data_IF_372620931315
#
_entry.id   IF_372620931315
#
_cell.length_a   1.000
_cell.length_b   1.000
_cell.length_c   1.000
_cell.angle_alpha   90.00
_cell.angle_beta   90.00
_cell.angle_gamma   90.00
#
_symmetry.space_group_name_H-M   'P 1'
#
loop_
_entity.id
_entity.type
_entity.pdbx_description
1 polymer ?
#
# COMPACT_ATOMS: atom_id res chain seq x y z
N UNK A 1 27.99 6.21 4.60
CA UNK A 1 28.59 7.97 5.62
C UNK A 1 29.27 8.64 4.60
N UNK A 2 30.68 8.14 3.90
CA UNK A 2 31.42 9.53 3.15
C UNK A 2 30.70 9.70 2.10
N UNK A 3 29.62 9.44 1.20
CA UNK A 3 29.11 9.76 0.51
C UNK A 3 28.06 10.70 0.41
N UNK A 4 27.77 10.39 1.97
CA UNK A 4 26.13 11.16 2.66
C UNK A 4 27.19 12.75 3.13
N UNK A 5 27.72 12.46 4.00
CA UNK A 5 28.87 13.97 4.21
C UNK A 5 29.27 14.73 2.83
N UNK A 6 30.00 13.98 1.90
CA UNK A 6 29.82 14.81 0.49
C UNK A 6 28.87 15.25 0.04
N UNK A 7 27.72 14.69 -0.20
CA UNK A 7 26.37 15.41 -0.48
C UNK A 7 25.64 16.22 0.68
N UNK A 8 26.22 17.00 1.74
CA UNK A 8 26.17 17.67 3.00
C UNK A 8 25.50 17.21 4.31
N UNK A 9 25.38 16.13 4.26
CA UNK A 9 24.43 15.36 5.40
C UNK A 9 25.63 14.65 6.66
N UNK A 10 25.83 15.40 7.74
CA UNK A 10 26.69 14.77 8.61
C UNK A 10 25.58 13.92 9.76
N UNK A 11 25.65 13.03 9.47
CA UNK A 11 24.79 12.11 10.64
C UNK A 11 25.59 11.10 11.38
N UNK A 12 24.98 10.20 12.31
CA UNK A 12 25.70 9.09 13.15
C UNK A 12 24.76 8.15 12.74
N UNK A 13 23.59 8.33 12.02
CA UNK A 13 23.30 7.00 11.16
C UNK A 13 21.84 7.37 10.25
N UNK A 14 21.87 6.34 9.72
CA UNK A 14 20.90 7.03 8.41
C UNK A 14 19.13 7.13 9.29
N UNK A 15 19.29 6.80 9.99
CA UNK A 15 17.85 6.94 10.48
C UNK A 15 17.45 8.94 10.98
N UNK A 16 18.56 9.50 11.22
CA UNK A 16 18.04 10.53 11.42
C UNK A 16 18.29 11.54 9.92
N UNK A 17 18.88 11.24 8.85
CA UNK A 17 17.50 11.59 7.44
C UNK A 17 16.64 11.97 7.79
N UNK A 18 15.38 11.25 8.14
CA UNK A 18 14.22 11.01 8.33
C UNK A 18 13.81 12.09 9.52
N UNK A 19 14.62 12.21 10.51
CA UNK A 19 14.37 13.03 11.68
C UNK A 19 14.73 14.73 11.54
N UNK A 20 16.02 14.94 11.02
CA UNK A 20 16.26 15.87 9.91
C UNK A 20 15.57 16.70 9.20
N UNK A 21 14.80 15.86 8.12
CA UNK A 21 13.62 15.86 7.29
C UNK A 21 12.30 16.57 8.33
N UNK A 22 11.81 15.83 9.34
CA UNK A 22 10.75 15.87 9.93
C UNK A 22 10.91 17.05 10.78
N UNK A 23 12.00 17.13 11.68
CA UNK A 23 11.67 18.06 12.57
C UNK A 23 12.59 19.43 12.12
N UNK A 24 13.57 19.23 11.56
CA UNK A 24 14.21 20.61 11.02
C UNK A 24 14.11 21.21 9.67
N UNK A 25 13.27 20.28 8.55
CA UNK A 25 13.07 20.58 7.62
C UNK A 25 14.17 20.41 6.41
N UNK A 26 15.44 19.56 6.97
CA UNK A 26 16.55 18.77 5.93
C UNK A 26 15.64 18.50 4.67
N UNK A 27 16.00 19.19 3.37
CA UNK A 27 15.85 18.11 2.56
C UNK A 27 16.57 17.11 2.06
N UNK A 28 16.23 15.67 2.21
CA UNK A 28 16.43 14.41 2.44
C UNK A 28 17.03 13.98 0.54
N UNK A 29 16.33 14.82 -0.23
CA UNK A 29 16.48 14.46 -1.57
C UNK A 29 17.65 14.56 -2.54
N UNK A 30 18.74 15.10 -1.96
CA UNK A 30 20.28 14.85 -2.10
C UNK A 30 20.61 13.24 -1.70
N UNK A 31 20.22 12.60 -0.49
CA UNK A 31 20.60 11.47 -0.03
C UNK A 31 20.12 10.47 -1.07
N UNK A 32 18.95 10.70 -1.24
CA UNK A 32 18.10 8.98 -1.99
C UNK A 32 19.18 8.80 -3.06
N UNK A 33 19.65 8.83 -4.27
CA UNK A 33 20.34 8.24 -5.10
C UNK A 33 21.30 7.23 -4.17
N UNK A 34 21.91 7.71 -3.26
CA UNK A 34 23.19 7.23 -2.25
C UNK A 34 22.39 6.18 -1.57
N UNK A 35 21.08 6.53 -0.94
CA UNK A 35 20.43 5.23 -0.31
C UNK A 35 19.96 3.94 -1.09
N UNK A 36 19.54 4.64 -2.51
CA UNK A 36 19.31 3.69 -3.36
C UNK A 36 20.26 2.52 -3.80
N UNK A 37 21.53 3.47 -3.98
CA UNK A 37 22.80 2.71 -4.45
C UNK A 37 23.12 1.61 -3.30
N UNK A 38 22.81 2.24 -2.03
CA UNK A 38 23.96 1.42 -1.23
C UNK A 38 23.09 -0.02 -0.60
N UNK A 39 21.62 0.56 -0.18
CA UNK A 39 20.59 -0.88 -0.17
C UNK A 39 21.00 -2.34 -0.55
N UNK A 40 21.07 -2.25 -1.85
CA UNK A 40 21.67 -3.81 -2.38
C UNK A 40 23.13 -4.10 -1.57
N UNK A 41 23.64 -3.28 -1.44
CA UNK A 41 24.96 -3.71 -1.27
C UNK A 41 25.55 -3.92 0.58
N UNK A 42 24.60 -3.62 1.35
CA UNK A 42 24.80 -4.30 2.37
C UNK A 42 24.00 -5.19 3.36
N UNK A 43 24.97 -5.56 4.03
CA UNK A 43 24.74 -7.18 4.55
C UNK A 43 24.12 -6.86 6.49
N UNK A 44 24.44 -5.89 7.05
CA UNK A 44 23.83 -5.37 8.26
C UNK A 44 21.98 -5.41 7.89
N UNK A 45 21.07 -5.94 8.42
CA UNK A 45 19.70 -5.89 8.41
C UNK A 45 19.53 -4.58 8.82
N UNK A 46 19.61 -4.19 10.35
CA UNK A 46 19.23 -3.10 11.17
C UNK A 46 19.66 -1.85 9.83
N UNK A 47 20.64 -2.02 9.20
CA UNK A 47 20.67 -0.61 8.50
C UNK A 47 20.10 -0.71 7.21
N UNK A 48 19.80 -1.65 6.58
CA UNK A 48 18.93 -1.84 5.16
C UNK A 48 17.57 -1.60 5.03
N UNK A 49 17.02 -1.97 7.12
CA UNK A 49 15.71 -1.97 7.37
C UNK A 49 15.61 0.14 7.75
N UNK A 50 16.54 0.82 8.10
CA UNK A 50 16.70 1.86 8.23
C UNK A 50 17.44 2.80 6.86
N UNK A 51 17.93 2.44 5.71
CA UNK A 51 17.54 2.72 4.69
C UNK A 51 16.16 2.75 3.86
N UNK A 52 15.88 1.63 3.74
CA UNK A 52 14.34 0.97 3.14
C UNK A 52 12.43 1.97 3.84
N UNK A 53 12.92 2.42 5.28
CA UNK A 53 12.62 3.80 6.10
C UNK A 53 12.72 4.71 5.34
N UNK A 54 13.50 4.86 4.86
CA UNK A 54 14.54 6.31 4.72
C UNK A 54 13.75 6.90 3.14
N UNK A 55 13.69 5.65 2.30
CA UNK A 55 12.93 5.77 1.19
C UNK A 55 11.45 6.05 0.77
N UNK A 56 11.04 5.64 2.21
CA UNK A 56 9.50 5.85 2.22
C UNK A 56 9.17 7.10 1.84
N UNK A 57 9.83 7.87 1.09
CA UNK A 57 8.96 8.92 0.86
C UNK A 57 8.76 9.40 -0.50
N UNK A 58 7.32 10.50 -0.46
CA UNK A 58 6.54 10.48 -2.09
C UNK A 58 7.10 10.62 -2.67
N UNK A 59 8.60 12.33 -3.06
CA UNK A 59 9.30 12.04 -3.95
C UNK A 59 9.61 11.06 -4.80
N UNK A 60 10.22 9.68 -4.26
CA UNK A 60 10.80 8.70 -4.61
C UNK A 60 8.85 7.41 -5.23
N UNK A 61 7.87 8.02 -5.53
CA UNK A 61 7.06 7.62 -6.21
C UNK A 61 7.38 7.57 -7.59
N UNK A 62 7.60 6.99 -8.57
CA UNK A 62 8.31 5.11 -8.36
C UNK A 62 8.81 4.36 -8.35
N UNK A 63 9.97 5.60 -8.65
CA UNK A 63 11.41 4.90 -8.66
C UNK A 63 12.31 4.44 -7.89
N UNK A 64 11.66 4.69 -6.41
CA UNK A 64 12.02 3.65 -5.40
C UNK A 64 11.65 2.26 -5.22
N UNK A 65 10.57 1.96 -6.07
CA UNK A 65 10.01 0.49 -6.09
C UNK A 65 10.70 -0.67 -6.41
N UNK A 66 11.44 -0.24 -7.69
CA UNK A 66 12.16 -1.58 -7.94
C UNK A 66 13.23 -2.16 -7.04
N UNK A 67 14.29 -0.88 -6.20
CA UNK A 67 15.18 -1.70 -5.34
C UNK A 67 14.32 -1.88 -3.90
N UNK A 68 13.06 -1.42 -3.74
CA UNK A 68 12.58 -2.47 -2.42
C UNK A 68 11.72 -3.10 -3.02
N UNK A 69 11.64 -3.19 -3.55
CA UNK A 69 10.99 -5.18 -4.33
C UNK A 69 11.73 -5.85 -4.42
N UNK A 70 13.10 -5.70 -4.41
CA UNK A 70 14.54 -6.46 -4.49
C UNK A 70 14.53 -6.88 -2.90
N UNK A 71 14.36 -5.70 -1.81
CA UNK A 71 14.78 -6.04 -0.77
C UNK A 71 13.50 -6.92 0.22
N UNK A 72 12.61 -6.25 -0.38
CA UNK A 72 11.21 -7.22 0.08
C UNK A 72 11.30 -8.96 -0.17
N UNK A 73 12.29 -9.19 -1.16
CA UNK A 73 12.49 -10.31 -1.86
C UNK A 73 13.98 -11.68 -1.34
N UNK A 74 14.45 -10.14 -0.89
CA UNK A 74 16.11 -10.77 -0.27
C UNK A 74 15.91 -12.47 0.23
N UNK A 75 16.76 -12.99 0.63
CA UNK A 75 16.37 -14.14 1.96
C UNK A 75 16.44 -13.59 3.02
N UNK A 76 16.00 -13.97 3.90
CA UNK A 76 16.15 -13.71 5.25
C UNK A 76 16.92 -15.20 6.52
N UNK A 77 17.97 -14.59 7.17
CA UNK A 77 18.48 -16.27 7.72
C UNK A 77 17.45 -15.53 8.94
N UNK A 78 16.63 -17.13 9.08
CA UNK A 78 15.87 -16.97 10.75
C UNK A 78 16.75 -17.37 12.13
N UNK A 79 18.19 -17.76 11.99
CA UNK A 79 18.58 -17.61 13.11
C UNK A 79 19.36 -16.64 13.91
N UNK A 80 19.30 -14.59 12.84
CA UNK A 80 19.28 -13.72 13.52
C UNK A 80 17.88 -13.14 13.60
N UNK A 81 17.86 -12.47 14.75
CA UNK A 81 16.54 -11.82 15.31
C UNK A 81 16.10 -10.73 14.38
N UNK A 82 16.71 -9.81 13.76
CA UNK A 82 17.07 -8.92 13.04
C UNK A 82 16.98 -9.01 11.10
N UNK A 83 16.55 -10.29 10.86
CA UNK A 83 17.03 -10.36 9.57
C UNK A 83 15.54 -9.92 8.87
N UNK A 84 14.65 -9.96 9.16
CA UNK A 84 12.85 -9.95 8.75
C UNK A 84 12.77 -8.04 8.75
N UNK A 85 13.52 -6.92 9.60
CA UNK A 85 13.63 -5.77 9.66
C UNK A 85 13.72 -5.32 8.50
N UNK A 86 14.55 -5.99 7.47
CA UNK A 86 14.55 -4.56 6.19
C UNK A 86 13.85 -5.22 5.14
N UNK A 87 12.86 -6.46 5.25
CA UNK A 87 11.32 -6.81 4.34
C UNK A 87 10.35 -5.87 4.83
N UNK A 88 10.02 -6.00 6.09
CA UNK A 88 8.80 -5.27 6.89
C UNK A 88 8.76 -3.61 6.57
N UNK A 89 10.37 -2.84 6.52
CA UNK A 89 10.60 -2.09 6.27
C UNK A 89 10.18 -1.48 4.80
N UNK A 90 10.37 -2.34 3.72
CA UNK A 90 10.33 -2.45 2.47
C UNK A 90 9.01 -2.46 1.96
N UNK A 91 8.54 -3.28 2.98
CA UNK A 91 6.80 -3.51 2.71
C UNK A 91 6.07 -2.48 2.71
N UNK A 92 6.41 -1.66 4.20
CA UNK A 92 5.55 -0.47 4.16
C UNK A 92 6.37 0.95 3.43
N UNK A 93 7.31 1.11 2.47
CA UNK A 93 8.27 1.73 1.55
C UNK A 93 7.57 1.88 0.72
N UNK A 94 7.03 0.33 0.05
CA UNK A 94 6.34 -0.17 -0.71
C UNK A 94 4.95 0.32 -0.54
N UNK A 95 3.94 0.49 -0.20
CA UNK A 95 3.01 0.88 0.57
C UNK A 95 2.69 2.47 0.30
N UNK A 96 4.28 3.22 0.51
CA UNK A 96 4.15 4.15 0.24
C UNK A 96 4.34 5.25 -1.90
N UNK A 97 5.54 4.24 -2.25
CA UNK A 97 6.02 4.69 -3.26
C UNK A 97 5.66 4.15 -4.45
N UNK A 98 4.87 2.56 -4.27
CA UNK A 98 4.04 1.93 -5.81
C UNK A 98 3.08 2.69 -5.87
N UNK A 99 3.64 2.68 -7.30
CA UNK A 99 2.05 3.31 -8.28
C UNK A 99 1.36 2.21 -8.95
N UNK A 100 0.41 2.06 -9.86
CA UNK A 100 -0.21 1.61 -11.41
C UNK A 100 0.39 0.40 -11.82
N UNK A 101 1.76 1.44 -12.12
CA UNK A 101 2.69 0.34 -13.04
C UNK A 101 3.68 -0.70 -12.28
N UNK A 102 3.72 -0.59 -11.38
CA UNK A 102 3.68 -1.97 -10.29
C UNK A 102 2.90 -2.91 -9.38
N UNK A 103 1.83 -2.60 -10.11
CA UNK A 103 0.49 -3.35 -9.93
C UNK A 103 0.93 -4.79 -10.02
N UNK A 104 1.16 -5.27 -11.01
CA UNK A 104 0.91 -6.97 -10.82
C UNK A 104 2.51 -7.52 -9.91
N UNK A 105 3.51 -6.69 -9.79
CA UNK A 105 4.30 -7.49 -8.91
C UNK A 105 4.22 -7.21 -7.42
N UNK A 106 3.48 -5.75 -6.91
CA UNK A 106 2.99 -5.67 -6.01
C UNK A 106 1.69 -6.72 -5.88
N UNK A 107 1.10 -7.65 -6.53
CA UNK A 107 -0.46 -8.20 -6.21
C UNK A 107 0.36 -9.49 -6.09
N UNK A 108 1.41 -10.15 -7.16
CA UNK A 108 2.07 -11.50 -7.12
C UNK A 108 2.85 -11.34 -5.57
N UNK A 109 3.05 -10.35 -4.81
CA UNK A 109 3.55 -10.51 -3.53
C UNK A 109 2.98 -10.81 -2.25
N UNK A 110 1.70 -10.11 -2.79
CA UNK A 110 0.46 -10.06 -1.80
C UNK A 110 -0.17 -11.05 -1.85
N UNK A 111 -0.47 -11.58 -2.60
CA UNK A 111 -0.88 -12.93 -3.04
C UNK A 111 0.20 -14.19 -2.17
N UNK A 112 1.35 -14.38 -1.97
CA UNK A 112 2.32 -15.16 -2.30
C UNK A 112 2.35 -15.73 -0.18
N UNK A 113 1.59 -16.56 -0.14
CA UNK A 113 1.28 -17.14 1.53
C UNK A 113 2.62 -17.15 2.25
N UNK A 114 4.01 -17.43 1.69
CA UNK A 114 5.17 -17.42 2.07
C UNK A 114 5.46 -16.48 3.19
N UNK A 115 4.87 -15.15 2.95
CA UNK A 115 5.79 -13.97 3.55
C UNK A 115 4.54 -13.62 4.22
N UNK A 116 3.77 -14.90 4.77
CA UNK A 116 2.55 -14.64 6.08
C UNK A 116 2.08 -12.63 6.38
N UNK A 117 2.30 -12.29 7.52
CA UNK A 117 1.60 -10.78 8.08
C UNK A 117 2.76 -9.48 7.18
N UNK A 118 3.73 -9.59 6.46
CA UNK A 118 4.48 -8.88 6.06
C UNK A 118 4.34 -8.75 4.75
N UNK A 119 3.09 -8.84 4.04
CA UNK A 119 2.19 -8.76 2.61
C UNK A 119 0.74 -7.13 3.56
N UNK A 120 0.58 -7.60 4.56
CA UNK A 120 -0.59 -6.60 5.10
C UNK A 120 0.09 -5.06 4.22
N UNK A 121 1.38 -4.41 4.54
CA UNK A 121 1.66 -2.99 3.57
C UNK A 121 1.39 -2.94 1.81
N UNK A 122 1.21 -4.20 1.42
CA UNK A 122 1.08 -4.84 0.15
C UNK A 122 -0.51 -4.64 0.09
N UNK A 123 -0.81 -5.24 0.42
CA UNK A 123 -2.66 -5.19 0.17
C UNK A 123 -3.49 -3.74 0.38
N UNK A 124 -2.60 -3.02 1.60
CA UNK A 124 -2.64 -1.68 1.35
C UNK A 124 -2.24 -0.44 0.15
N UNK A 125 -1.74 -0.73 -0.25
CA UNK A 125 -0.83 -0.38 -1.50
C UNK A 125 -1.61 -0.78 -3.03
N UNK A 126 -2.10 -2.22 -3.03
CA UNK A 126 -3.02 -2.28 -3.68
C UNK A 126 -4.29 -1.54 -3.89
N UNK A 127 -5.05 -1.87 -2.62
CA UNK A 127 -6.16 -0.86 -2.26
C UNK A 127 -6.21 0.70 -2.55
N UNK A 128 -4.95 0.85 -2.53
CA UNK A 128 -4.63 2.56 -2.75
C UNK A 128 -4.55 3.35 -4.40
N UNK A 129 -3.63 2.36 -5.39
CA UNK A 129 -3.57 2.13 -6.51
C UNK A 129 -5.33 2.30 -7.12
N UNK A 130 -4.94 3.12 -8.59
CA UNK A 130 -5.89 2.97 -9.53
C UNK A 130 -6.32 1.59 -11.00
N UNK A 131 -6.05 0.80 -10.04
CA UNK A 131 -6.30 -0.62 -11.07
C UNK A 131 -7.48 -1.38 -11.30
N UNK A 132 -7.78 -1.36 -12.39
CA UNK A 132 -9.22 -2.26 -12.66
C UNK A 132 -9.58 -3.26 -11.76
N UNK A 133 -8.37 -4.51 -11.72
CA UNK A 133 -8.23 -5.52 -11.06
C UNK A 133 -8.31 -5.93 -9.23
N UNK A 134 -8.03 -4.52 -8.69
CA UNK A 134 -7.75 -4.40 -7.44
C UNK A 134 -9.13 -5.38 -6.66
N UNK A 135 -10.17 -5.34 -6.94
CA UNK A 135 -11.22 -5.78 -6.47
C UNK A 135 -10.90 -7.78 -6.85
N UNK A 136 -10.37 -7.28 -7.69
CA UNK A 136 -10.54 -9.44 -7.60
C UNK A 136 -8.99 -9.89 -6.85
N UNK A 137 -8.30 -9.09 -7.05
CA UNK A 137 -7.05 -8.94 -6.03
C UNK A 137 -7.23 -9.47 -4.12
N UNK A 138 -8.52 -8.27 -4.04
CA UNK A 138 -8.70 -8.23 -2.60
C UNK A 138 -9.50 -9.25 -2.67
N UNK A 139 -10.57 -9.69 -3.44
CA UNK A 139 -11.86 -10.92 -3.30
C UNK A 139 -10.61 -12.28 -2.80
N UNK A 140 -9.90 -12.29 -3.64
CA UNK A 140 -8.76 -13.64 -3.91
C UNK A 140 -7.63 -13.85 -2.06
N UNK A 141 -7.82 -12.42 -1.26
CA UNK A 141 -7.44 -12.34 -0.03
C UNK A 141 -8.66 -13.24 0.96
N UNK A 142 -9.59 -12.89 0.96
CA UNK A 142 -10.81 -12.87 1.38
C UNK A 142 -10.68 -14.71 2.18
N UNK A 143 -10.08 -15.67 1.54
CA UNK A 143 -9.93 -16.67 1.71
C UNK A 143 -8.39 -17.18 2.26
N UNK A 144 -7.90 -16.05 2.28
CA UNK A 144 -6.36 -16.44 2.96
C UNK A 144 -6.37 -16.06 4.78
N UNK A 145 -6.39 -16.92 5.84
CA UNK A 145 -6.42 -17.03 6.91
C UNK A 145 -5.70 -15.62 7.62
N UNK A 146 -4.50 -15.25 7.05
CA UNK A 146 -3.61 -14.35 7.63
C UNK A 146 -3.90 -12.72 7.11
N UNK A 147 -4.38 -12.77 5.99
CA UNK A 147 -5.00 -11.67 4.97
C UNK A 147 -6.59 -11.89 5.33
N UNK A 148 -7.06 -12.27 5.55
CA UNK A 148 -8.67 -11.58 5.37
C UNK A 148 -8.94 -10.40 6.12
N UNK A 149 -8.27 -10.29 7.16
CA UNK A 149 -8.85 -9.07 8.11
C UNK A 149 -8.29 -7.82 7.18
N UNK A 150 -7.25 -7.84 6.55
CA UNK A 150 -6.42 -6.87 5.58
C UNK A 150 -7.19 -6.62 4.61
N UNK A 151 -7.96 -7.90 4.06
CA UNK A 151 -8.66 -7.35 2.66
C UNK A 151 -9.86 -6.92 3.04
N UNK A 152 -10.82 -7.65 3.94
CA UNK A 152 -12.09 -6.85 4.76
C UNK A 152 -12.12 -5.25 4.89
N UNK A 153 -10.78 -5.25 5.70
CA UNK A 153 -10.94 -3.64 5.94
C UNK A 153 -10.56 -2.92 4.53
N UNK A 154 -9.92 -3.16 4.17
CA UNK A 154 -9.25 -2.56 2.80
C UNK A 154 -10.55 -2.23 1.68
N UNK A 155 -11.48 -3.89 1.43
CA UNK A 155 -12.76 -3.48 0.76
C UNK A 155 -13.74 -2.79 1.42
N UNK A 156 -13.63 -2.79 2.34
CA UNK A 156 -14.36 -1.66 3.49
C UNK A 156 -14.32 -0.22 3.22
N UNK A 157 -12.81 0.18 3.43
CA UNK A 157 -12.20 1.67 3.63
C UNK A 157 -12.29 2.52 2.28
N UNK A 158 -12.20 1.36 0.78
CA UNK A 158 -12.46 2.22 -0.45
C UNK A 158 -14.12 1.98 -1.60
N UNK A 159 -14.59 1.38 -0.59
CA UNK A 159 -16.11 1.58 -0.87
C UNK A 159 -15.95 0.00 -1.89
N UNK A 160 -15.25 -1.15 -2.38
CA UNK A 160 -16.00 -1.89 -3.09
C UNK A 160 -16.72 -2.44 -2.43
N UNK A 161 -18.09 -2.11 -3.22
CA UNK A 161 -19.33 -2.13 -2.96
C UNK A 161 -20.13 -3.74 -3.43
N UNK A 162 -19.12 -3.88 -4.59
CA UNK A 162 -19.67 -4.85 -5.41
C UNK A 162 -19.28 -6.36 -4.32
N UNK A 163 -18.31 -6.26 -3.46
CA UNK A 163 -17.94 -7.69 -3.00
C UNK A 163 -18.69 -7.94 -1.11
N UNK A 164 -19.58 -6.70 -1.05
CA UNK A 164 -20.77 -6.71 -0.34
C UNK A 164 -21.07 -8.28 0.05
N UNK A 165 -21.38 -8.79 -1.02
CA UNK A 165 -21.99 -10.51 -0.43
C UNK A 165 -20.35 -11.56 -0.20
N UNK A 166 -19.05 -10.87 -0.62
CA UNK A 166 -18.34 -12.22 0.03
C UNK A 166 -18.06 -11.55 0.94
N UNK A 167 -17.91 -9.94 1.53
CA UNK A 167 -17.47 -10.03 2.81
C UNK A 167 -18.81 -10.31 3.86
N UNK A 168 -19.63 -10.74 3.95
CA UNK A 168 -21.37 -10.77 4.34
C UNK A 168 -21.09 -12.06 5.35
N UNK A 169 -20.71 -13.63 4.94
CA UNK A 169 -20.43 -14.62 5.40
C UNK A 169 -19.41 -14.34 6.81
N UNK A 170 -18.25 -13.78 6.48
CA UNK A 170 -17.69 -13.25 7.50
C UNK A 170 -18.27 -12.56 9.06
N UNK A 171 -19.39 -12.52 8.99
CA UNK A 171 -20.11 -11.62 10.09
C UNK A 171 -20.18 -12.96 11.03
N UNK A 172 -20.38 -14.17 10.92
CA UNK A 172 -20.55 -15.68 11.63
C UNK A 172 -19.20 -16.23 12.20
N UNK A 173 -18.15 -15.26 11.70
CA UNK A 173 -16.47 -15.69 12.46
C UNK A 173 -16.87 -15.65 14.13
N UNK A 174 -16.10 -16.49 14.53
CA UNK A 174 -16.01 -16.65 16.36
C UNK A 174 -15.54 -15.62 16.64
N UNK A 175 -14.16 -15.33 15.79
CA UNK A 175 -13.59 -13.83 16.55
C UNK A 175 -14.29 -12.97 16.63
N UNK A 176 -14.43 -12.36 17.73
CA UNK A 176 -14.98 -10.92 17.74
C UNK A 176 -14.70 -9.48 17.22
N UNK A 177 -12.88 -9.50 17.16
CA UNK A 177 -12.43 -8.48 16.88
C UNK A 177 -12.79 -8.52 14.83
N UNK A 178 -12.60 -9.62 14.16
CA UNK A 178 -12.91 -9.90 13.25
C UNK A 178 -14.47 -9.28 12.44
N UNK A 179 -15.42 -10.06 13.79
CA UNK A 179 -16.69 -9.89 13.65
C UNK A 179 -16.99 -8.31 13.14
N UNK A 180 -16.41 -7.16 14.38
CA UNK A 180 -16.73 -6.40 14.07
C UNK A 180 -16.04 -5.61 13.67
N UNK A 181 -14.75 -5.64 12.70
CA UNK A 181 -14.52 -5.28 11.61
C UNK A 181 -15.14 -5.41 10.27
N UNK A 182 -16.02 -6.53 10.31
CA UNK A 182 -16.96 -7.11 9.23
C UNK A 182 -17.74 -6.13 9.02
N UNK A 183 -18.59 -5.99 10.42
CA UNK A 183 -19.73 -4.78 10.57
C UNK A 183 -19.31 -3.67 9.92
N UNK A 184 -18.41 -3.28 10.68
CA UNK A 184 -17.80 -1.53 9.85
C UNK A 184 -17.52 -1.69 8.22
N UNK A 185 -16.70 -2.93 8.28
CA UNK A 185 -16.97 -2.79 7.04
C UNK A 185 -17.91 -2.99 5.78
N UNK A 186 -18.93 -3.77 6.33
CA UNK A 186 -20.64 -3.68 5.41
C UNK A 186 -20.86 -2.65 5.11
N UNK A 187 -20.55 -1.73 6.63
CA UNK A 187 -21.86 -0.32 7.11
C UNK A 187 -21.01 0.63 5.93
N UNK A 188 -19.66 0.45 5.92
CA UNK A 188 -18.84 1.70 4.48
C UNK A 188 -19.32 0.91 3.11
N UNK A 189 -19.46 -0.31 3.15
CA UNK A 189 -20.02 -0.90 1.64
C UNK A 189 -21.54 0.01 0.93
N UNK A 190 -22.69 -0.48 2.14
CA UNK A 190 -23.63 -0.02 2.41
C UNK A 190 -23.61 1.58 1.52
N UNK A 191 -23.05 2.53 2.71
CA UNK A 191 -22.63 3.81 2.45
C UNK A 191 -22.33 4.14 0.67
N UNK A 192 -21.25 3.48 0.24
CA UNK A 192 -20.40 3.54 -1.04
C UNK A 192 -21.12 2.93 -2.08
N UNK A 193 -22.14 1.60 -2.10
CA UNK A 193 -23.58 1.67 -3.10
C UNK A 193 -24.20 3.08 -3.17
N UNK A 194 -24.88 3.61 -1.83
CA UNK A 194 -26.14 4.32 -1.61
C UNK A 194 -25.68 5.86 -2.63
N UNK A 195 -23.85 5.92 -2.25
CA UNK A 195 -23.68 7.04 -3.43
C UNK A 195 -23.00 6.84 -4.52
N UNK A 196 -23.05 5.61 -4.85
CA UNK A 196 -22.67 5.11 -6.12
C UNK A 196 -23.88 5.28 -7.19
N UNK A 197 -25.34 4.79 -6.52
CA UNK A 197 -26.84 4.85 -7.12
C UNK A 197 -26.82 6.36 -7.23
N UNK A 198 -26.65 7.03 -6.49
CA UNK A 198 -27.48 8.52 -5.97
C UNK A 198 -26.23 9.00 -7.26
N UNK A 199 -25.24 8.95 -7.51
CA UNK A 199 -24.12 9.98 -8.47
C UNK A 199 -25.11 8.82 -9.89
N UNK A 200 -25.14 8.10 -10.07
CA UNK A 200 -25.73 6.83 -11.64
C UNK A 200 -27.09 8.11 -11.54
N UNK A 201 -27.84 8.15 -10.61
CA UNK A 201 -29.05 8.53 -10.96
C UNK A 201 -29.02 10.47 -11.29
N UNK A 202 -28.28 11.13 -10.98
CA UNK A 202 -27.68 12.70 -11.16
C UNK A 202 -27.23 12.77 -12.34
N UNK A 203 -26.40 11.88 -12.94
CA UNK A 203 -25.86 11.61 -14.82
C UNK A 203 -26.80 11.52 -15.18
N UNK A 204 -27.61 10.46 -15.36
CA UNK A 204 -28.65 9.91 -16.05
C UNK A 204 -29.83 11.30 -16.51
N UNK A 205 -29.79 11.84 -14.78
CA UNK A 205 -31.10 13.31 -15.30
C UNK A 205 -30.34 14.49 -16.29
N UNK A 206 -29.15 14.38 -15.76
CA UNK A 206 -28.21 15.64 -16.51
C UNK A 206 -28.26 15.57 -18.15
N UNK A 207 -27.83 14.38 -18.32
CA UNK A 207 -28.06 13.48 -19.71
C UNK A 207 -29.38 13.17 -20.67
N UNK A 208 -30.52 13.12 -19.81
CA UNK A 208 -32.05 13.53 -20.42
C UNK A 208 -32.13 14.79 -21.09
N UNK A 209 -31.59 15.99 -19.83
CA UNK A 209 -32.04 17.22 -19.84
C UNK A 209 -31.23 17.68 -21.09
N UNK A 210 -30.36 17.21 -21.42
CA UNK A 210 -29.01 17.65 -22.44
C UNK A 210 -29.92 16.92 -23.60
N UNK A 211 -29.99 15.70 -23.61
CA UNK A 211 -30.76 15.32 -25.50
C UNK A 211 -31.94 16.27 -25.56
N UNK A 212 -32.91 16.66 -24.12
CA UNK A 212 -34.07 17.48 -24.73
C UNK A 212 -34.01 18.83 -25.02
N UNK A 213 -32.57 19.56 -24.66
CA UNK A 213 -32.08 20.92 -25.25
C UNK A 213 -31.57 20.81 -26.45
N UNK A 214 -30.98 19.47 -26.54
CA UNK A 214 -30.48 19.24 -28.33
C UNK A 214 -31.27 19.38 -29.50
N UNK A 215 -32.34 18.66 -28.79
CA UNK A 215 -33.50 17.86 -29.93
C UNK A 215 -34.37 19.51 -30.08
N UNK A 216 -34.60 20.57 -29.53
CA UNK A 216 -35.52 21.66 -29.34
C UNK A 216 -34.46 22.80 -29.97
N UNK A 217 -33.29 22.66 -30.31
CA UNK A 217 -32.39 23.25 -31.25
C UNK A 217 -32.35 22.90 -32.73
N UNK A 218 -33.11 21.67 -33.26
CA UNK A 218 -32.96 21.51 -34.73
C UNK A 218 -34.20 21.14 -35.40
#
# INVERSE_FOLDING_TARGET
MAELREAGFELDFIGQLREQARYWGVDPRPAFPILMKWLPKMSWPPLRSDIARTLSHKSLKPVAAPVLIAEFKREVDPTVKSSGLSREAAAIALEVVADESFFDQIAELALAPSYGELREPLVDALAKMKHPRRAEVLEALLDDEHMCWAAIDNIGKKGFYELRDKVKPFLQTEDKRLRKLVEKSLERLDKAEAKAAEKARKAAERKARKTRSGQAAS
#
